data_IF_756561730975
#
_entry.id   IF_756561730975
#
_cell.length_a   1.000
_cell.length_b   1.000
_cell.length_c   1.000
_cell.angle_alpha   90.00
_cell.angle_beta   90.00
_cell.angle_gamma   90.00
#
_symmetry.space_group_name_H-M   'P 1'
#
loop_
_entity.id
_entity.type
_entity.pdbx_description
1 polymer ?
#
# COMPACT_ATOMS: atom_id res chain seq x y z
N UNK A 1 -32.04 6.98 12.67
CA UNK A 1 -30.82 6.45 12.58
C UNK A 1 -29.82 8.00 12.04
N UNK A 2 -29.62 8.69 13.11
CA UNK A 2 -29.02 9.93 13.23
C UNK A 2 -27.40 10.13 12.06
N UNK A 3 -28.13 10.70 10.87
CA UNK A 3 -26.52 11.13 10.15
C UNK A 3 -25.93 11.73 11.13
N UNK A 4 -24.94 11.37 11.57
CA UNK A 4 -23.33 12.21 12.29
C UNK A 4 -23.17 12.63 11.14
N UNK A 5 -23.72 14.67 11.34
CA UNK A 5 -23.09 15.59 10.31
C UNK A 5 -21.81 15.83 10.90
N UNK A 6 -21.02 15.14 10.60
CA UNK A 6 -19.56 15.58 10.45
C UNK A 6 -18.99 16.02 9.96
N UNK A 7 -18.33 17.10 10.19
CA UNK A 7 -17.86 18.76 9.14
C UNK A 7 -16.74 17.89 8.65
N UNK A 8 -16.36 17.73 7.77
CA UNK A 8 -15.47 17.49 6.54
C UNK A 8 -13.94 18.16 7.21
N UNK A 9 -13.23 18.89 7.51
CA UNK A 9 -12.15 19.25 8.54
C UNK A 9 -11.98 17.68 9.82
N UNK A 10 -12.92 17.75 10.30
CA UNK A 10 -12.70 16.99 11.48
C UNK A 10 -13.01 15.68 10.80
N UNK A 11 -13.71 14.72 9.50
CA UNK A 11 -13.73 13.77 9.42
C UNK A 11 -12.30 13.27 9.07
N UNK A 12 -11.79 14.15 7.91
CA UNK A 12 -10.57 14.35 7.71
C UNK A 12 -9.11 13.84 8.81
N UNK A 13 -9.63 14.46 9.70
CA UNK A 13 -8.85 14.41 10.55
C UNK A 13 -8.55 12.93 11.27
N UNK A 14 -10.09 12.82 11.47
CA UNK A 14 -10.46 11.23 11.87
C UNK A 14 -9.97 10.41 11.17
N UNK A 15 -10.06 10.16 9.88
CA UNK A 15 -9.54 9.29 8.96
C UNK A 15 -7.79 9.24 9.12
N UNK A 16 -7.41 10.53 8.84
CA UNK A 16 -6.06 10.28 8.73
C UNK A 16 -5.33 9.78 10.70
N UNK A 17 -6.01 9.95 11.59
CA UNK A 17 -6.01 9.42 12.89
C UNK A 17 -5.69 8.25 12.97
N UNK A 18 -6.81 7.37 12.02
CA UNK A 18 -7.01 5.86 12.38
C UNK A 18 -5.85 4.82 11.81
N UNK A 19 -4.41 5.30 11.52
CA UNK A 19 -3.28 5.24 11.03
C UNK A 19 -2.56 4.72 12.48
N UNK A 20 -3.05 5.45 13.74
CA UNK A 20 -2.33 5.71 14.77
C UNK A 20 -2.29 4.62 15.95
N UNK A 21 -4.00 4.25 15.43
CA UNK A 21 -5.10 3.52 16.17
C UNK A 21 -5.58 2.32 15.82
N UNK A 22 -4.90 1.85 14.28
CA UNK A 22 -5.36 0.39 13.75
C UNK A 22 -4.93 -0.62 14.55
N UNK A 23 -3.91 -0.97 15.33
CA UNK A 23 -4.30 -1.94 16.06
C UNK A 23 -4.81 -2.08 17.29
N UNK A 24 -5.41 -1.44 17.80
CA UNK A 24 -6.33 -1.77 18.47
C UNK A 24 -7.93 -2.04 17.77
N UNK A 25 -8.10 -1.49 16.80
CA UNK A 25 -9.02 -1.73 15.88
C UNK A 25 -8.88 -3.79 15.28
N UNK A 26 -7.65 -3.18 14.79
CA UNK A 26 -7.48 -5.10 14.12
C UNK A 26 -7.48 -5.67 15.50
N UNK A 27 -6.93 -5.92 16.59
CA UNK A 27 -7.40 -6.72 17.56
C UNK A 27 -8.31 -6.68 18.71
N UNK A 28 -9.10 -5.59 18.41
CA UNK A 28 -10.74 -5.35 18.72
C UNK A 28 -11.55 -5.98 17.90
N UNK A 29 -11.53 -6.21 16.52
CA UNK A 29 -12.47 -7.05 15.81
C UNK A 29 -12.16 -8.89 15.82
N UNK A 30 -10.73 -9.39 16.66
CA UNK A 30 -10.28 -10.68 16.87
C UNK A 30 -10.85 -11.23 18.35
N UNK A 31 -11.80 -10.45 18.58
CA UNK A 31 -12.18 -11.12 19.88
C UNK A 31 -13.17 -12.17 20.11
N UNK A 32 -13.81 -12.05 18.55
CA UNK A 32 -14.72 -13.80 18.51
C UNK A 32 -14.37 -14.75 17.64
N UNK A 33 -12.68 -14.85 17.93
CA UNK A 33 -12.34 -16.05 17.47
C UNK A 33 -12.34 -17.05 18.56
N UNK A 34 -13.09 -18.22 18.33
CA UNK A 34 -13.30 -19.28 19.56
C UNK A 34 -11.88 -19.79 19.41
N UNK A 35 -11.80 -20.17 20.84
CA UNK A 35 -10.13 -21.18 21.10
C UNK A 35 -10.76 -22.71 20.28
N UNK A 36 -10.11 -22.79 19.94
CA UNK A 36 -9.99 -24.45 18.91
C UNK A 36 -9.73 -25.33 18.02
N UNK A 37 -10.06 -23.82 16.72
CA UNK A 37 -9.08 -24.23 15.17
C UNK A 37 -8.28 -23.61 14.99
N UNK A 38 -7.24 -23.82 14.09
CA UNK A 38 -6.62 -23.63 13.48
C UNK A 38 -5.69 -22.53 13.27
N UNK A 39 -4.86 -22.59 14.66
CA UNK A 39 -3.68 -21.21 14.55
C UNK A 39 -3.32 -20.58 13.21
N UNK A 40 -2.87 -22.02 12.62
CA UNK A 40 -2.87 -21.45 10.92
C UNK A 40 -3.14 -20.71 9.87
N UNK A 41 -4.43 -21.04 10.33
CA UNK A 41 -5.61 -20.19 9.34
C UNK A 41 -6.46 -18.85 10.33
N UNK A 42 -5.93 -19.06 11.30
CA UNK A 42 -5.98 -17.46 12.26
C UNK A 42 -4.98 -16.38 11.62
N UNK A 43 -4.17 -16.96 11.52
CA UNK A 43 -2.70 -16.40 10.99
C UNK A 43 -2.72 -15.75 9.80
N UNK A 44 -3.21 -16.67 8.64
CA UNK A 44 -3.02 -16.56 7.23
C UNK A 44 -4.49 -15.60 7.10
N UNK A 45 -5.69 -15.93 7.77
CA UNK A 45 -6.78 -14.84 7.86
C UNK A 45 -6.20 -13.35 8.21
N UNK A 46 -5.30 -13.51 9.24
CA UNK A 46 -5.27 -11.97 9.72
C UNK A 46 -3.65 -11.00 9.06
N UNK A 47 -3.26 -11.83 7.90
CA UNK A 47 -2.18 -11.53 6.95
C UNK A 47 -3.19 -10.70 6.20
N UNK A 48 -4.11 -11.14 5.46
CA UNK A 48 -4.95 -11.00 4.68
C UNK A 48 -6.12 -9.60 4.95
N UNK A 49 -6.31 -10.04 5.62
CA UNK A 49 -7.30 -8.64 6.75
C UNK A 49 -5.88 -7.58 7.08
N UNK A 50 -5.40 -7.67 7.21
CA UNK A 50 -4.41 -6.59 7.72
C UNK A 50 -3.51 -5.43 6.19
N UNK A 51 -3.26 -6.66 5.12
CA UNK A 51 -3.18 -6.05 3.76
C UNK A 51 -4.45 -5.62 3.09
N UNK A 52 -5.84 -5.82 3.38
CA UNK A 52 -6.90 -5.40 2.90
C UNK A 52 -7.40 -3.60 3.81
N UNK A 53 -6.98 -3.79 5.00
CA UNK A 53 -7.06 -2.56 6.09
C UNK A 53 -6.51 -1.82 5.28
N UNK A 54 -5.12 -2.03 5.31
CA UNK A 54 -3.68 -1.06 4.65
C UNK A 54 -4.16 -0.36 3.37
N UNK A 55 -5.07 -1.61 2.50
CA UNK A 55 -4.65 -0.64 1.20
C UNK A 55 -6.14 -0.25 1.09
N UNK A 56 -6.82 -0.50 1.98
CA UNK A 56 -8.46 0.55 2.11
C UNK A 56 -7.90 1.56 3.14
N UNK A 57 -7.34 1.67 3.73
CA UNK A 57 -6.93 3.11 4.54
C UNK A 57 -5.90 4.34 3.42
N UNK A 58 -5.24 3.40 2.68
CA UNK A 58 -4.01 4.28 1.60
C UNK A 58 -5.14 4.67 0.47
N UNK A 59 -5.93 3.98 -0.29
CA UNK A 59 -7.09 4.43 -0.74
C UNK A 59 -7.74 5.74 -0.12
N UNK A 60 -8.34 5.73 1.02
CA UNK A 60 -9.30 6.81 1.79
C UNK A 60 -8.58 8.12 1.84
N UNK A 61 -7.27 7.39 2.44
CA UNK A 61 -5.85 8.74 2.55
C UNK A 61 -5.89 9.57 0.96
N UNK A 62 -6.06 8.60 0.03
CA UNK A 62 -5.67 8.78 -1.49
C UNK A 62 -6.85 9.44 -2.05
N UNK A 63 -7.87 9.60 -1.20
CA UNK A 63 -9.05 9.58 -2.46
C UNK A 63 -9.09 11.78 -2.97
N UNK A 64 -9.00 11.73 -4.18
CA UNK A 64 -9.00 13.44 -4.80
C UNK A 64 -7.46 13.57 -4.94
N UNK A 65 -6.59 12.35 -4.68
CA UNK A 65 -5.18 12.66 -5.23
C UNK A 65 -5.30 11.58 -6.08
N UNK A 66 -4.62 11.66 -7.04
CA UNK A 66 -3.91 11.03 -8.14
C UNK A 66 -3.25 9.53 -8.00
N UNK A 67 -3.30 9.06 -6.96
CA UNK A 67 -3.06 7.94 -6.09
C UNK A 67 -3.86 6.91 -5.85
N UNK A 68 -3.42 5.76 -5.98
CA UNK A 68 -4.47 4.69 -5.80
C UNK A 68 -3.87 3.24 -5.01
N UNK A 69 -4.39 2.33 -3.97
CA UNK A 69 -3.62 1.52 -3.82
C UNK A 69 -4.45 0.28 -4.05
N UNK A 70 -3.20 -0.93 -4.38
CA UNK A 70 -3.68 -2.11 -5.33
C UNK A 70 -2.98 -3.54 -4.59
N UNK A 71 -4.39 -4.20 -4.39
CA UNK A 71 -3.82 -5.43 -4.15
C UNK A 71 -4.37 -6.46 -4.33
N UNK A 72 -3.90 -8.08 -4.72
CA UNK A 72 -4.39 -8.96 -4.66
C UNK A 72 -5.06 -8.94 -6.01
N UNK A 73 -6.13 -9.32 -6.36
CA UNK A 73 -6.99 -9.83 -7.66
C UNK A 73 -7.11 -8.23 -8.48
N UNK A 74 -6.89 -6.68 -7.84
CA UNK A 74 -6.91 -5.64 -8.36
C UNK A 74 -5.93 -5.20 -9.12
N UNK A 75 -4.42 -6.06 -8.51
CA UNK A 75 -3.26 -5.82 -9.24
C UNK A 75 -3.29 -6.29 -10.74
N UNK A 76 -3.67 -7.35 -10.62
CA UNK A 76 -3.72 -8.63 -11.88
C UNK A 76 -5.00 -7.97 -13.13
N UNK A 77 -5.94 -7.39 -12.47
CA UNK A 77 -6.94 -6.21 -12.95
C UNK A 77 -6.16 -4.77 -13.71
N UNK A 78 -5.75 -4.31 -13.13
CA UNK A 78 -5.38 -2.87 -13.17
C UNK A 78 -3.88 -2.36 -13.73
N UNK A 79 -3.19 -2.96 -13.52
CA UNK A 79 -1.45 -3.31 -14.04
C UNK A 79 -1.64 -3.72 -15.42
N UNK A 80 -0.94 -2.81 -16.14
CA UNK A 80 -0.30 -3.54 -17.39
C UNK A 80 0.97 -4.27 -17.42
N UNK A 81 1.04 -5.41 -18.21
CA UNK A 81 2.12 -6.55 -18.29
C UNK A 81 3.87 -5.73 -17.92
N UNK A 82 3.49 -4.56 -18.64
CA UNK A 82 4.97 -3.66 -18.60
C UNK A 82 5.21 -3.71 -16.37
N UNK A 83 4.82 -2.94 -16.03
CA UNK A 83 4.05 -3.11 -14.01
C UNK A 83 4.40 -4.45 -13.53
N UNK A 84 3.56 -5.25 -14.18
CA UNK A 84 3.93 -6.22 -13.14
C UNK A 84 5.28 -7.71 -13.44
N UNK A 85 5.54 -7.36 -15.12
CA UNK A 85 6.81 -8.08 -15.33
C UNK A 85 8.13 -7.50 -14.47
N UNK A 86 7.77 -5.63 -14.33
CA UNK A 86 9.26 -4.97 -13.55
C UNK A 86 9.53 -5.87 -11.82
N UNK A 87 8.19 -6.65 -11.51
CA UNK A 87 8.38 -6.84 -10.18
C UNK A 87 8.46 -8.34 -10.02
N UNK A 88 9.07 -8.84 -11.36
CA UNK A 88 8.85 -10.24 -11.21
C UNK A 88 10.61 -10.42 -11.18
N UNK A 89 11.68 -11.71 -10.87
CA UNK A 89 12.76 -11.94 -10.18
C UNK A 89 12.80 -13.43 -11.00
N UNK A 90 14.18 -13.59 -11.20
CA UNK A 90 14.09 -14.61 -11.55
C UNK A 90 15.90 -15.41 -11.30
N UNK A 91 15.60 -16.19 -10.83
CA UNK A 91 17.20 -16.97 -10.01
C UNK A 91 17.51 -18.39 -11.05
N UNK A 92 18.29 -17.94 -11.53
CA UNK A 92 19.01 -19.09 -12.12
C UNK A 92 18.20 -19.95 -13.20
N UNK A 93 17.46 -18.43 -13.95
CA UNK A 93 16.48 -18.74 -14.88
C UNK A 93 15.22 -19.08 -14.50
N UNK A 94 14.81 -19.48 -13.54
CA UNK A 94 13.34 -19.21 -13.02
C UNK A 94 13.00 -18.38 -12.40
N UNK A 95 11.79 -17.68 -12.80
CA UNK A 95 10.71 -16.84 -11.98
C UNK A 95 10.15 -17.55 -10.43
N UNK A 96 10.66 -16.39 -9.94
CA UNK A 96 10.28 -16.53 -8.47
C UNK A 96 9.16 -15.35 -7.92
N UNK A 97 8.21 -16.06 -7.55
CA UNK A 97 7.35 -14.66 -6.80
C UNK A 97 7.88 -13.82 -5.75
N UNK A 98 7.70 -12.53 -6.11
CA UNK A 98 8.03 -11.64 -4.82
C UNK A 98 6.82 -11.18 -3.88
N UNK A 99 7.21 -10.32 -2.68
CA UNK A 99 6.11 -9.76 -1.88
C UNK A 99 5.73 -8.33 -2.34
N UNK A 100 4.47 -8.48 -3.07
CA UNK A 100 3.93 -7.84 -3.48
C UNK A 100 2.56 -7.48 -2.71
N UNK A 101 2.77 -7.25 -1.23
CA UNK A 101 1.31 -7.12 -0.76
C UNK A 101 0.02 -6.05 -1.12
N UNK A 102 0.65 -4.71 -0.98
CA UNK A 102 -0.12 -3.60 -1.58
C UNK A 102 0.86 -2.97 -2.41
N UNK A 103 0.20 -2.73 -3.82
CA UNK A 103 0.88 -1.43 -4.80
C UNK A 103 0.53 -0.43 -4.84
N UNK A 104 1.19 0.61 -4.22
CA UNK A 104 0.59 1.96 -4.17
C UNK A 104 1.10 2.71 -5.42
N UNK A 105 0.52 3.21 -6.28
CA UNK A 105 0.90 4.44 -7.71
C UNK A 105 0.27 5.65 -7.47
N UNK A 106 1.18 6.51 -7.61
CA UNK A 106 1.06 7.88 -7.39
C UNK A 106 1.41 8.51 -9.08
N UNK A 107 0.55 9.51 -9.72
CA UNK A 107 0.97 10.19 -10.74
C UNK A 107 1.61 11.16 -10.48
N UNK A 108 3.33 11.44 -11.15
CA UNK A 108 4.15 12.32 -10.44
C UNK A 108 4.31 12.91 -11.79
N UNK A 109 4.11 12.98 -12.87
CA UNK A 109 3.94 13.64 -14.33
C UNK A 109 3.54 15.07 -14.46
N UNK A 110 3.91 15.90 -15.04
CA UNK A 110 3.60 17.27 -14.78
C UNK A 110 2.51 17.21 -15.36
N UNK A 111 1.56 18.27 -14.93
CA UNK A 111 0.03 18.78 -15.10
C UNK A 111 -0.54 18.11 -15.92
N UNK A 112 -1.68 17.74 -16.09
CA UNK A 112 -3.08 18.51 -17.59
C UNK A 112 -2.76 17.32 -18.80
N UNK A 113 -2.70 16.27 -18.11
CA UNK A 113 -3.30 15.25 -19.60
C UNK A 113 -4.52 15.03 -19.52
N UNK A 114 -5.47 15.27 -20.99
CA UNK A 114 -6.38 15.64 -21.19
C UNK A 114 -7.65 13.97 -20.43
N UNK A 115 -6.67 13.36 -20.31
CA UNK A 115 -7.12 11.84 -19.40
C UNK A 115 -8.02 11.89 -18.35
N UNK A 116 -7.05 13.03 -17.47
CA UNK A 116 -7.91 13.03 -16.02
C UNK A 116 -8.74 13.96 -15.88
N UNK A 117 -9.40 14.66 -17.06
CA UNK A 117 -10.92 15.32 -17.00
C UNK A 117 -11.71 14.27 -16.98
N UNK A 118 -11.44 13.27 -18.26
CA UNK A 118 -12.28 11.88 -18.41
C UNK A 118 -12.71 11.27 -17.35
N UNK A 119 -14.11 10.98 -17.59
CA UNK A 119 -15.35 10.85 -16.51
C UNK A 119 -15.99 9.44 -17.29
N UNK A 120 -15.79 8.65 -16.20
CA UNK A 120 -16.40 7.02 -16.28
C UNK A 120 -17.60 6.86 -16.03
N UNK A 121 -18.66 6.26 -16.29
CA UNK A 121 -20.08 5.78 -15.30
C UNK A 121 -19.09 4.18 -14.70
N UNK A 122 -19.48 4.32 -13.71
CA UNK A 122 -19.05 3.12 -12.85
C UNK A 122 -20.17 2.14 -12.72
N UNK A 123 -21.56 2.15 -13.74
CA UNK A 123 -22.40 1.51 -13.55
C UNK A 123 -22.80 1.19 -14.67
N UNK A 124 -21.71 1.85 -15.52
CA UNK A 124 -21.86 0.92 -17.06
C UNK A 124 -20.55 0.48 -17.51
N UNK A 125 -20.54 -1.12 -17.50
CA UNK A 125 -19.55 -1.81 -17.62
C UNK A 125 -18.89 -1.90 -19.17
N UNK A 126 -19.13 -1.38 -20.09
CA UNK A 126 -18.25 -0.66 -21.81
C UNK A 126 -17.52 0.65 -20.91
N UNK A 127 -17.75 1.59 -20.17
CA UNK A 127 -17.35 2.49 -19.61
C UNK A 127 -15.71 1.92 -18.90
N UNK A 128 -16.47 1.54 -17.44
CA UNK A 128 -15.22 0.95 -16.70
C UNK A 128 -13.90 -0.15 -17.57
N UNK A 129 -14.41 -0.91 -18.65
CA UNK A 129 -13.93 -1.56 -19.60
C UNK A 129 -12.45 -0.72 -20.65
N UNK A 130 -13.28 0.54 -20.35
CA UNK A 130 -12.78 1.94 -21.29
C UNK A 130 -11.78 2.75 -20.24
N UNK A 131 -12.22 2.88 -19.29
CA UNK A 131 -11.55 3.48 -17.93
C UNK A 131 -10.12 2.57 -18.02
N UNK A 132 -10.76 1.16 -17.62
CA UNK A 132 -9.67 0.11 -17.54
C UNK A 132 -8.14 0.35 -18.47
N UNK A 133 -8.81 -0.19 -19.57
CA UNK A 133 -8.05 0.18 -20.66
C UNK A 133 -6.83 1.87 -20.91
N UNK A 134 -7.96 2.68 -20.52
CA UNK A 134 -6.62 4.63 -20.80
C UNK A 134 -5.89 4.30 -19.39
N UNK A 135 -6.29 3.62 -17.90
CA UNK A 135 -5.82 3.62 -16.89
C UNK A 135 -4.01 2.45 -17.38
N UNK A 136 -4.29 1.45 -18.29
CA UNK A 136 -3.26 0.75 -18.50
C UNK A 136 -2.09 1.17 -19.78
N UNK A 137 -2.96 1.62 -20.70
CA UNK A 137 -2.43 2.68 -22.20
C UNK A 137 -1.91 3.67 -21.65
N UNK A 138 -1.86 4.81 -20.50
CA UNK A 138 -1.29 5.96 -19.45
C UNK A 138 -0.08 5.01 -18.86
N UNK A 139 -0.27 4.27 -18.27
CA UNK A 139 1.27 2.93 -17.29
C UNK A 139 2.55 2.99 -18.62
N UNK A 140 1.29 2.00 -19.22
CA UNK A 140 2.63 1.52 -20.36
C UNK A 140 3.36 2.79 -21.14
N UNK A 141 2.40 3.93 -21.58
CA UNK A 141 3.34 5.36 -21.97
C UNK A 141 4.39 5.68 -21.33
N UNK A 142 3.92 6.02 -20.12
CA UNK A 142 4.64 7.13 -19.41
C UNK A 142 5.17 6.26 -17.94
N UNK A 143 5.88 5.44 -17.84
CA UNK A 143 6.26 4.68 -16.31
C UNK A 143 6.60 5.52 -15.56
N UNK A 144 7.92 6.66 -16.33
CA UNK A 144 8.62 7.46 -15.22
C UNK A 144 7.57 8.07 -15.05
N UNK A 145 6.56 8.82 -14.89
CA UNK A 145 5.55 9.36 -14.45
C UNK A 145 4.97 9.04 -13.52
N UNK A 146 5.04 7.82 -12.94
CA UNK A 146 4.55 7.19 -11.72
C UNK A 146 5.87 7.18 -10.73
N UNK A 147 5.15 7.61 -9.50
CA UNK A 147 5.43 7.39 -7.78
C UNK A 147 5.26 5.64 -7.62
N UNK A 148 5.70 4.77 -7.40
CA UNK A 148 5.30 3.26 -6.93
C UNK A 148 6.19 2.97 -6.16
N UNK A 149 5.42 2.45 -5.15
CA UNK A 149 5.99 2.31 -3.97
C UNK A 149 4.94 0.70 -3.17
N UNK A 150 5.57 0.10 -3.09
CA UNK A 150 5.26 -1.74 -2.59
C UNK A 150 5.06 -1.28 -1.28
N UNK A 151 4.32 -1.91 -0.34
CA UNK A 151 3.87 -2.01 0.93
C UNK A 151 3.66 -3.43 1.46
N UNK A 152 5.13 -3.92 1.96
CA UNK A 152 4.86 -5.22 2.49
C UNK A 152 4.39 -5.53 3.74
N UNK A 153 2.98 -6.49 4.29
CA UNK A 153 1.95 -6.28 4.79
C UNK A 153 2.33 -7.20 5.85
N UNK A 154 2.96 -7.26 7.71
CA UNK A 154 3.27 -8.66 8.01
C UNK A 154 2.45 -8.44 9.21
N UNK A 155 1.58 -9.60 10.33
CA UNK A 155 1.12 -9.12 11.13
C UNK A 155 1.89 -9.50 12.23
N UNK A 156 3.46 -10.01 11.96
CA UNK A 156 4.60 -9.71 13.01
C UNK A 156 5.85 -8.88 12.56
N UNK A 157 6.50 -8.49 13.59
CA UNK A 157 7.95 -7.59 13.08
C UNK A 157 9.02 -8.57 12.99
N UNK A 158 9.09 -9.79 14.01
CA UNK A 158 10.86 -10.21 14.84
C UNK A 158 11.30 -10.80 13.12
N UNK A 159 10.81 -12.22 12.76
CA UNK A 159 11.16 -12.76 11.34
C UNK A 159 10.74 -12.13 10.43
N UNK A 160 9.25 -11.53 10.07
CA UNK A 160 9.07 -11.62 9.22
C UNK A 160 9.46 -10.22 8.64
N UNK A 161 10.30 -9.49 8.93
CA UNK A 161 11.20 -8.37 8.33
C UNK A 161 12.13 -8.73 7.29
N UNK A 162 12.51 -9.80 7.67
CA UNK A 162 13.65 -10.32 6.94
C UNK A 162 13.07 -10.60 5.27
N UNK A 163 12.10 -11.21 4.81
CA UNK A 163 11.80 -10.87 3.21
C UNK A 163 11.50 -9.87 2.55
N UNK A 164 10.76 -8.78 3.16
CA UNK A 164 10.20 -7.41 2.76
C UNK A 164 12.03 -6.78 2.85
N UNK A 165 12.65 -6.56 3.54
CA UNK A 165 14.65 -6.18 3.38
C UNK A 165 15.40 -6.55 2.00
N UNK A 166 14.92 -8.30 2.22
CA UNK A 166 15.30 -8.67 0.99
C UNK A 166 14.97 -8.11 -0.68
N UNK A 167 13.30 -7.94 -0.34
CA UNK A 167 13.16 -7.37 -1.80
C UNK A 167 13.41 -6.35 -1.97
N UNK A 168 13.27 -5.61 -0.47
CA UNK A 168 13.46 -3.72 -1.18
C UNK A 168 15.16 -3.77 -1.37
N UNK A 169 15.90 -4.66 -0.96
CA UNK A 169 17.52 -4.59 -1.38
C UNK A 169 16.94 -5.00 -3.13
N UNK A 170 16.32 -6.22 -3.28
CA UNK A 170 16.20 -6.55 -4.45
C UNK A 170 15.87 -5.64 -5.68
N UNK A 171 14.79 -4.97 -5.80
CA UNK A 171 14.53 -4.19 -6.21
C UNK A 171 15.27 -2.80 -6.38
N UNK A 172 15.67 -2.36 -5.14
CA UNK A 172 16.83 -1.25 -5.05
C UNK A 172 17.63 -1.27 -6.18
N UNK A 173 18.28 -0.08 -6.19
CA UNK A 173 19.86 0.11 -6.24
C UNK A 173 20.56 -0.91 -7.31
N UNK A 174 19.61 -1.02 -8.90
CA UNK A 174 20.31 -2.06 -9.65
C UNK A 174 21.09 -3.23 -8.66
N UNK A 175 20.43 -4.32 -8.08
CA UNK A 175 20.75 -5.30 -7.58
C UNK A 175 21.81 -6.14 -8.91
N UNK A 176 22.59 -6.48 -8.86
CA UNK A 176 23.58 -7.15 -10.02
C UNK A 176 23.83 -8.21 -9.29
N UNK A 177 23.37 -9.46 -9.73
CA UNK A 177 23.79 -10.74 -9.05
C UNK A 177 23.75 -11.75 -10.20
N UNK A 178 24.95 -12.61 -10.56
CA UNK A 178 25.41 -13.45 -12.09
C UNK A 178 23.90 -14.39 -12.40
N UNK A 179 22.89 -14.52 -10.73
CA UNK A 179 22.37 -15.94 -11.12
C UNK A 179 20.90 -14.96 -10.74
N UNK A 180 20.68 -13.91 -10.54
CA UNK A 180 19.60 -13.25 -9.84
C UNK A 180 19.29 -11.61 -11.03
N UNK A 181 18.31 -12.07 -11.86
CA UNK A 181 17.67 -10.82 -12.60
C UNK A 181 16.43 -10.13 -11.82
N UNK A 182 16.17 -8.96 -11.72
CA UNK A 182 15.03 -7.96 -12.11
C UNK A 182 14.57 -7.65 -13.05
N UNK A 183 12.91 -7.64 -12.92
CA UNK A 183 12.31 -7.46 -14.05
C UNK A 183 12.23 -8.31 -15.33
N UNK A 184 11.38 -8.69 -16.27
CA UNK A 184 11.35 -9.66 -17.64
C UNK A 184 11.00 -8.89 -18.40
N UNK A 185 11.61 -9.19 -19.62
CA UNK A 185 10.94 -8.82 -20.98
C UNK A 185 11.20 -6.87 -21.55
N UNK A 186 12.37 -6.63 -20.75
CA UNK A 186 13.23 -5.35 -20.59
C UNK A 186 12.05 -4.34 -19.75
N UNK A 187 11.32 -5.23 -18.52
CA UNK A 187 10.84 -3.93 -17.58
C UNK A 187 11.59 -4.08 -16.40
N UNK A 188 11.24 -2.80 -15.64
CA UNK A 188 12.32 -3.10 -14.34
C UNK A 188 11.79 -2.18 -13.18
N UNK A 189 11.77 -1.89 -11.79
CA UNK A 189 11.71 -1.05 -11.24
C UNK A 189 11.92 0.19 -11.43
N UNK A 190 13.17 0.46 -12.33
CA UNK A 190 14.11 1.71 -12.32
C UNK A 190 13.34 2.60 -13.73
N UNK A 191 12.94 2.37 -14.16
CA UNK A 191 11.94 2.43 -15.04
C UNK A 191 10.69 3.42 -14.73
N UNK A 192 10.38 3.32 -13.52
CA UNK A 192 9.44 4.20 -12.86
C UNK A 192 10.21 5.55 -12.49
N UNK A 193 9.61 6.91 -12.14
CA UNK A 193 9.85 8.00 -12.01
C UNK A 193 10.36 8.39 -10.56
N UNK A 194 9.85 6.85 -9.76
CA UNK A 194 10.57 7.04 -8.32
C UNK A 194 9.69 5.28 -7.62
N UNK A 195 10.84 4.69 -7.33
CA UNK A 195 10.52 3.53 -7.01
C UNK A 195 10.50 3.38 -5.28
N UNK A 196 9.83 2.90 -4.38
CA UNK A 196 10.20 2.78 -2.85
C UNK A 196 9.61 1.36 -2.36
N UNK A 197 10.17 0.84 -1.44
CA UNK A 197 10.06 -0.44 -0.71
C UNK A 197 9.24 -0.60 0.83
N UNK A 198 8.14 -0.48 0.77
CA UNK A 198 7.97 0.20 2.39
C UNK A 198 7.63 -0.94 3.05
N UNK A 199 8.08 -1.59 4.66
CA UNK A 199 7.05 -2.39 5.24
C UNK A 199 5.53 -1.96 6.53
N UNK A 200 4.84 -2.44 6.69
CA UNK A 200 4.12 -2.03 7.51
C UNK A 200 3.63 -3.62 8.38
N UNK A 201 3.55 -3.19 9.67
CA UNK A 201 3.30 -4.20 10.56
C UNK A 201 1.60 -3.80 11.67
N UNK A 202 1.07 -4.80 11.90
CA UNK A 202 0.66 -5.02 12.98
C UNK A 202 0.93 -5.65 13.64
N UNK A 203 2.63 -5.54 14.95
CA UNK A 203 2.58 -6.80 15.69
C UNK A 203 1.37 -7.37 16.89
N UNK A 204 1.25 -8.16 16.61
CA UNK A 204 0.45 -8.94 17.35
C UNK A 204 0.92 -9.87 18.62
N UNK A 205 2.17 -9.53 18.63
CA UNK A 205 2.76 -9.98 20.36
C UNK A 205 2.71 -8.53 21.00
N UNK A 206 2.79 -9.42 22.02
CA UNK A 206 2.83 -8.03 23.49
C UNK A 206 4.08 -7.20 24.08
N UNK A 207 5.26 -7.97 22.53
CA UNK A 207 7.03 -8.07 23.06
C UNK A 207 7.07 -6.53 22.39
N UNK A 208 7.00 -6.19 21.03
CA UNK A 208 7.22 -4.72 20.83
C UNK A 208 7.65 -3.63 21.52
N UNK A 209 6.54 -3.51 22.71
CA UNK A 209 6.79 -2.14 23.52
C UNK A 209 7.99 -2.45 24.31
N UNK A 210 9.01 -3.57 23.97
CA UNK A 210 9.85 -3.34 24.73
C UNK A 210 11.44 -3.67 23.56
N UNK A 211 10.99 -3.31 22.25
CA UNK A 211 12.08 -3.53 21.28
C UNK A 211 13.40 -2.21 21.45
N UNK A 212 14.17 -2.32 21.92
CA UNK A 212 15.01 -0.99 21.73
C UNK A 212 15.89 -1.04 20.53
N UNK A 213 16.24 -0.08 20.17
CA UNK A 213 16.51 0.57 18.97
C UNK A 213 18.12 -0.68 18.37
N UNK A 214 18.74 -1.34 19.11
CA UNK A 214 19.89 -2.19 18.79
C UNK A 214 19.50 -3.82 18.28
N UNK A 215 17.99 -4.11 18.55
CA UNK A 215 17.46 -5.10 17.58
C UNK A 215 17.27 -5.22 16.56
N UNK A 216 17.78 -6.62 15.81
CA UNK A 216 18.45 -6.98 14.89
C UNK A 216 17.14 -6.27 13.76
N UNK A 217 15.81 -6.94 14.34
CA UNK A 217 14.54 -6.64 13.47
C UNK A 217 14.19 -5.26 12.86
N UNK A 218 14.47 -4.08 14.06
CA UNK A 218 14.48 -2.47 13.96
C UNK A 218 15.51 -2.39 12.92
N UNK A 219 16.81 -3.01 13.15
CA UNK A 219 17.72 -2.49 12.33
C UNK A 219 17.51 -2.95 10.69
N UNK A 220 16.76 -3.92 10.63
CA UNK A 220 16.55 -4.32 9.16
C UNK A 220 15.12 -3.62 8.73
N UNK A 221 14.29 -3.24 9.88
CA UNK A 221 13.40 -2.12 9.23
C UNK A 221 13.86 -1.07 8.51
N UNK A 222 14.53 -0.26 9.45
CA UNK A 222 15.02 1.26 9.28
C UNK A 222 16.02 0.94 7.50
N UNK A 223 16.18 0.13 7.44
CA UNK A 223 16.71 -0.36 5.72
C UNK A 223 15.86 -0.66 4.63
N UNK A 224 14.09 -0.12 5.01
CA UNK A 224 13.39 0.17 3.93
C UNK A 224 13.22 1.15 3.27
N UNK A 225 13.62 1.68 1.60
CA UNK A 225 13.21 2.68 0.84
C UNK A 225 12.17 3.63 1.16
N UNK A 226 10.91 2.98 1.49
CA UNK A 226 9.70 3.72 1.28
C UNK A 226 9.45 4.21 3.11
N UNK A 227 10.15 3.18 3.85
CA UNK A 227 10.34 3.65 5.24
C UNK A 227 9.45 2.33 6.07
N UNK A 228 9.84 2.35 7.26
CA UNK A 228 9.03 1.31 7.92
C UNK A 228 7.82 1.65 9.10
N UNK A 229 6.60 0.68 8.83
CA UNK A 229 5.45 1.69 9.67
C UNK A 229 4.26 0.47 10.68
N UNK A 230 3.78 1.27 10.93
CA UNK A 230 2.71 0.01 11.73
C UNK A 230 1.64 0.74 12.02
N UNK A 231 0.51 -0.12 13.15
CA UNK A 231 -0.90 0.40 13.47
C UNK A 231 -0.85 0.87 14.88
N UNK A 232 0.25 2.09 15.12
CA UNK A 232 0.45 2.71 16.47
C UNK A 232 1.23 3.88 16.51
N UNK A 233 1.17 4.68 17.06
CA UNK A 233 1.29 6.02 17.06
C UNK A 233 3.00 5.84 17.13
N UNK A 234 3.58 6.91 16.27
CA UNK A 234 5.58 6.82 15.70
C UNK A 234 6.16 6.75 17.00
N UNK A 235 7.03 5.99 16.98
CA UNK A 235 7.93 6.00 17.78
C UNK A 235 9.39 5.62 17.17
N UNK A 236 10.05 6.74 17.65
CA UNK A 236 11.19 7.08 16.95
C UNK A 236 12.51 6.43 17.33
N UNK A 237 12.38 5.78 18.63
CA UNK A 237 13.51 4.93 19.51
C UNK A 237 13.37 3.69 18.71
N UNK A 238 12.38 3.35 17.94
CA UNK A 238 12.16 1.90 17.29
C UNK A 238 12.04 1.88 15.69
N UNK A 239 12.81 3.70 15.38
CA UNK A 239 12.33 3.38 13.85
C UNK A 239 11.00 3.78 13.15
N UNK A 240 10.25 2.87 14.02
CA UNK A 240 8.47 2.66 13.26
C UNK A 240 7.89 3.86 13.48
N UNK A 241 7.03 4.42 11.91
CA UNK A 241 6.62 6.07 11.85
C UNK A 241 4.69 4.77 12.08
N UNK A 242 3.72 5.90 12.45
CA UNK A 242 2.48 5.66 12.03
C UNK A 242 2.18 5.28 10.67
N UNK A 243 1.36 4.38 10.11
CA UNK A 243 1.38 4.06 8.53
C UNK A 243 0.17 5.86 8.31
N UNK A 244 -0.28 6.23 9.32
CA UNK A 244 -0.73 8.06 8.79
C UNK A 244 0.60 8.52 8.15
N UNK A 245 1.75 8.78 8.09
CA UNK A 245 2.82 9.22 7.97
C UNK A 245 3.63 8.08 6.49
N UNK A 246 2.75 7.64 5.93
CA UNK A 246 3.37 6.41 4.74
C UNK A 246 3.31 7.38 3.71
N UNK A 247 2.01 8.52 3.16
CA UNK A 247 2.13 9.51 2.33
C UNK A 247 3.05 10.20 3.01
N UNK A 248 4.24 10.44 2.19
CA UNK A 248 5.03 10.83 2.59
C UNK A 248 5.95 11.23 1.32
N UNK A 249 7.31 11.98 1.50
CA UNK A 249 8.03 12.23 0.30
C UNK A 249 9.76 11.24 0.10
N UNK A 250 9.31 10.20 1.23
CA UNK A 250 10.12 9.20 0.63
C UNK A 250 9.79 8.05 -0.14
N UNK A 251 7.99 8.18 0.23
CA UNK A 251 7.46 6.92 -1.22
C UNK A 251 6.73 8.08 -2.23
N UNK A 252 7.03 9.43 -2.55
CA UNK A 252 6.83 10.57 -3.55
C UNK A 252 5.31 10.30 -3.31
N UNK A 253 4.56 10.30 -2.25
CA UNK A 253 3.52 9.85 -2.28
C UNK A 253 2.53 11.74 -1.52
N UNK A 254 1.40 12.21 -2.40
CA UNK A 254 1.15 13.50 -1.76
C UNK A 254 1.33 13.33 -0.24
N UNK A 255 1.43 14.81 1.08
CA UNK A 255 1.61 14.68 2.08
C UNK A 255 1.10 15.85 2.42
N UNK A 256 0.60 15.87 3.70
CA UNK A 256 0.48 17.32 4.51
C UNK A 256 -0.94 17.31 3.98
N UNK A 257 -1.25 18.79 3.94
CA UNK A 257 -2.81 19.16 4.12
C UNK A 257 -3.67 18.71 3.10
N UNK A 258 -3.08 17.77 2.04
CA UNK A 258 -3.97 17.45 0.63
C UNK A 258 -4.56 16.09 1.35
N UNK A 259 -3.88 15.81 2.12
CA UNK A 259 -4.18 13.95 2.23
C UNK A 259 -5.80 13.95 2.90
N UNK A 260 -6.41 12.97 2.18
CA UNK A 260 -7.36 12.66 2.86
C UNK A 260 -8.90 13.46 2.37
N UNK A 261 -8.41 14.98 1.78
CA UNK A 261 -9.16 15.97 1.41
C UNK A 261 -10.67 15.66 0.82
N UNK A 262 -9.95 14.62 0.13
CA UNK A 262 -11.32 13.98 -0.87
C UNK A 262 -12.27 12.95 -0.35
N UNK A 263 -11.87 12.81 0.59
CA UNK A 263 -12.57 11.61 1.19
C UNK A 263 -14.22 11.91 1.29
N UNK A 264 -14.23 12.95 1.82
CA UNK A 264 -15.58 13.46 2.47
C UNK A 264 -17.01 13.41 1.04
N UNK A 265 -15.79 14.30 0.13
CA UNK A 265 -16.58 14.12 -1.31
C UNK A 265 -16.44 13.40 -2.16
N UNK A 266 -15.96 11.55 -2.13
CA UNK A 266 -15.68 10.52 -2.57
C UNK A 266 -17.14 9.53 -1.93
N UNK A 267 -17.28 9.52 -0.28
CA UNK A 267 -18.36 8.99 0.19
C UNK A 267 -19.70 9.70 0.31
N UNK A 268 -19.79 11.16 -0.88
CA UNK A 268 -21.25 11.39 -0.96
C UNK A 268 -21.55 11.26 -2.49
N UNK A 269 -20.54 10.39 -2.77
CA UNK A 269 -20.96 9.74 -4.39
C UNK A 269 -21.02 8.20 -4.58
N UNK A 270 -22.22 8.16 -5.05
CA UNK A 270 -22.51 6.82 -5.04
C UNK A 270 -21.76 5.68 -5.28
N UNK A 271 -20.73 5.98 -6.33
CA UNK A 271 -19.22 4.67 -6.34
C UNK A 271 -18.43 5.39 -4.89
N UNK A 272 -18.36 5.79 -4.39
CA UNK A 272 -17.55 5.85 -3.31
C UNK A 272 -18.24 5.21 -2.15
N UNK A 273 -19.92 5.25 -2.23
CA UNK A 273 -20.19 4.92 -0.88
C UNK A 273 -20.17 2.99 -1.13
N UNK A 274 -20.61 2.74 -2.21
CA UNK A 274 -19.85 1.27 -3.17
C UNK A 274 -18.76 0.48 -2.88
N UNK A 275 -17.56 1.46 -2.80
CA UNK A 275 -16.37 1.45 -3.05
C UNK A 275 -15.99 1.06 -1.23
N UNK A 276 -16.07 1.73 -0.70
CA UNK A 276 -15.92 1.18 0.90
C UNK A 276 -17.32 0.78 1.39
N UNK A 277 -17.85 0.23 0.87
CA UNK A 277 -19.12 -0.89 1.71
C UNK A 277 -19.98 0.01 2.79
N UNK A 278 -20.36 1.15 2.62
CA UNK A 278 -21.04 2.51 3.59
C UNK A 278 -22.45 2.30 3.34
N UNK A 279 -23.06 1.37 2.59
CA UNK A 279 -24.35 1.28 2.46
C UNK A 279 -24.78 0.57 3.35
#
# INVERSE_FOLDING_TARGET
MEHLSIEQPELRNRIISLGRTFSSIFRGGNQGAREGENVQRALTLGGTAWERVVCWYLNALGCGLNAVALQGASQSTYLPDSFRNAFLVTINNHVVSSDLDVIQIHWIGEDGQDWMQTRYESTNRANMLRARRHFRELMDESPESFAVNIVSCKTNWNDAIQTPMLWNMVFSHGFHHGAISVGINHQNPQEFGHFSYSFATVPSNSSWVNYGSNRAEVIRGSTMSGGSYYGHSTNLDIGMRSLDELYSGRTQMPSGAVVGSGFSAFIQNPDGLAAFQLN
#
